data_IF_716422194149
#
_entry.id   IF_716422194149
#
_cell.length_a   1.000
_cell.length_b   1.000
_cell.length_c   1.000
_cell.angle_alpha   90.00
_cell.angle_beta   90.00
_cell.angle_gamma   90.00
#
_symmetry.space_group_name_H-M   'P 1'
#
loop_
_entity.id
_entity.type
_entity.pdbx_description
1 polymer ?
#
# COMPACT_ATOMS: atom_id res chain seq x y z
N UNK A 1 60.49 -10.71 14.66
CA UNK A 1 60.20 -10.16 13.03
C UNK A 1 59.18 -9.63 12.54
N UNK A 2 58.65 -8.47 13.17
CA UNK A 2 58.85 -7.25 12.72
C UNK A 2 58.32 -6.61 11.47
N UNK A 3 57.10 -6.11 11.21
CA UNK A 3 57.08 -5.35 10.71
C UNK A 3 55.64 -4.57 10.76
N UNK A 4 55.48 -3.33 11.66
CA UNK A 4 54.99 -2.59 11.54
C UNK A 4 54.89 -1.73 10.72
N UNK A 5 53.58 -1.14 9.95
CA UNK A 5 53.19 0.12 9.52
C UNK A 5 52.37 0.90 9.59
N UNK A 6 52.44 1.44 10.65
CA UNK A 6 51.64 2.92 10.68
C UNK A 6 51.74 3.99 9.30
N UNK A 7 50.49 4.01 9.41
CA UNK A 7 50.33 5.87 8.36
C UNK A 7 48.78 6.29 8.93
N UNK A 8 49.20 7.42 9.53
CA UNK A 8 48.24 8.47 10.15
C UNK A 8 48.35 9.14 8.69
N UNK A 9 47.14 9.74 8.39
CA UNK A 9 47.02 10.78 7.50
C UNK A 9 45.55 11.63 7.64
N UNK A 10 44.86 12.31 8.25
CA UNK A 10 45.00 13.50 8.65
C UNK A 10 44.56 14.64 7.65
N UNK A 11 43.37 15.08 7.66
CA UNK A 11 42.89 15.85 6.78
C UNK A 11 41.54 16.58 7.33
N UNK A 12 40.67 16.92 8.41
CA UNK A 12 40.30 18.47 8.97
C UNK A 12 39.95 19.07 7.62
N UNK A 13 38.66 19.61 8.35
CA UNK A 13 37.93 21.17 8.14
C UNK A 13 37.47 21.28 7.04
N UNK A 14 36.29 21.61 7.17
CA UNK A 14 35.51 22.27 6.30
C UNK A 14 33.75 22.49 6.88
N UNK A 15 33.89 23.07 7.99
CA UNK A 15 32.75 23.90 8.46
C UNK A 15 32.61 25.14 7.39
N UNK A 16 30.95 25.34 6.69
CA UNK A 16 31.10 26.30 5.98
C UNK A 16 29.41 26.08 6.34
N UNK A 17 28.41 27.13 7.26
CA UNK A 17 27.50 27.60 7.48
C UNK A 17 26.68 28.65 6.87
N UNK A 18 26.80 28.43 5.51
CA UNK A 18 26.61 29.35 4.90
C UNK A 18 24.68 29.85 5.08
N UNK A 19 24.17 30.28 6.04
CA UNK A 19 23.16 31.24 6.22
C UNK A 19 23.01 32.08 5.71
N UNK A 20 21.81 31.36 4.62
CA UNK A 20 21.77 32.93 3.58
C UNK A 20 19.72 33.16 4.19
N UNK A 21 19.98 34.67 4.52
CA UNK A 21 18.40 34.84 5.03
C UNK A 21 17.47 34.86 4.41
N UNK A 22 16.37 34.46 4.99
CA UNK A 22 15.16 34.52 4.26
C UNK A 22 14.65 35.76 4.18
N UNK A 23 14.57 36.48 2.73
CA UNK A 23 13.92 38.12 2.92
C UNK A 23 12.58 38.35 2.56
N UNK A 24 11.65 38.02 3.67
CA UNK A 24 10.35 38.48 3.65
C UNK A 24 9.93 39.62 2.23
N UNK A 25 8.93 39.54 1.30
CA UNK A 25 8.65 41.11 1.23
C UNK A 25 8.00 41.94 1.83
N UNK A 26 8.25 42.98 1.43
CA UNK A 26 7.60 43.82 2.07
C UNK A 26 6.33 44.12 1.92
N UNK A 27 5.24 44.51 2.85
CA UNK A 27 4.29 44.96 2.43
C UNK A 27 4.07 46.30 1.64
N UNK A 28 3.73 46.81 0.52
CA UNK A 28 3.84 47.65 -0.08
C UNK A 28 1.84 48.19 0.44
N UNK A 29 1.52 48.78 0.93
CA UNK A 29 0.52 49.39 1.39
C UNK A 29 0.04 50.58 0.28
N UNK A 30 -0.72 50.59 -0.20
CA UNK A 30 -1.52 51.35 -1.02
C UNK A 30 -2.55 51.74 -0.87
N UNK A 31 -3.27 52.67 -0.14
CA UNK A 31 -4.56 53.48 0.25
C UNK A 31 -4.72 54.24 -1.24
N UNK A 32 -5.88 54.04 -1.39
CA UNK A 32 -6.43 55.40 -2.44
C UNK A 32 -7.79 55.28 -2.30
N UNK A 33 -8.52 56.01 -1.38
CA UNK A 33 -9.79 56.87 -1.56
C UNK A 33 -10.63 57.10 -3.62
N UNK A 34 -11.60 56.16 -3.00
CA UNK A 34 -12.05 56.80 -4.55
C UNK A 34 -13.65 56.24 -3.71
N UNK A 35 -14.09 58.08 -3.49
CA UNK A 35 -15.53 57.87 -3.19
C UNK A 35 -16.51 58.05 -4.63
N UNK A 36 -17.41 57.47 -4.91
CA UNK A 36 -17.91 58.33 -6.00
C UNK A 36 -19.08 57.27 -6.60
N UNK A 37 -20.16 57.01 -5.99
CA UNK A 37 -21.55 57.38 -6.51
C UNK A 37 -22.16 56.26 -7.02
N UNK A 38 -23.60 55.82 -6.96
CA UNK A 38 -24.39 55.59 -7.20
C UNK A 38 -25.20 54.43 -7.77
N UNK A 39 -25.86 53.68 -6.84
CA UNK A 39 -26.86 52.56 -7.49
C UNK A 39 -27.23 52.46 -8.59
N UNK A 40 -27.63 51.19 -8.78
CA UNK A 40 -28.50 50.37 -9.60
C UNK A 40 -28.60 49.22 -8.63
N UNK A 41 -30.44 49.27 -7.83
CA UNK A 41 -30.91 48.22 -7.47
C UNK A 41 -31.40 47.08 -9.08
N UNK A 42 -30.82 45.75 -8.89
CA UNK A 42 -31.02 45.20 -9.89
C UNK A 42 -31.28 44.07 -9.00
N UNK A 43 -32.23 43.52 -8.86
CA UNK A 43 -33.80 42.58 -8.40
C UNK A 43 -33.04 41.78 -9.33
N UNK A 44 -32.17 40.29 -8.98
CA UNK A 44 -32.45 39.08 -9.58
C UNK A 44 -31.41 38.16 -8.10
N UNK A 45 -32.61 38.20 -7.31
CA UNK A 45 -32.81 37.32 -6.02
C UNK A 45 -33.84 36.37 -6.54
N UNK A 46 -34.05 35.18 -8.09
CA UNK A 46 -34.72 34.31 -7.16
C UNK A 46 -34.00 33.44 -8.42
N UNK A 47 -34.24 32.16 -7.14
CA UNK A 47 -34.03 30.88 -8.56
C UNK A 47 -32.44 30.29 -8.43
N UNK A 48 -31.68 29.78 -7.79
CA UNK A 48 -31.00 28.22 -7.56
C UNK A 48 -31.07 27.96 -6.55
N UNK A 49 -31.78 27.39 -5.81
CA UNK A 49 -32.14 26.30 -4.75
C UNK A 49 -32.11 24.72 -5.63
N UNK A 50 -31.15 25.03 -7.05
CA UNK A 50 -30.92 23.62 -7.27
C UNK A 50 -29.78 23.14 -6.26
N UNK A 51 -30.56 22.05 -5.23
CA UNK A 51 -29.93 21.25 -4.25
C UNK A 51 -28.94 20.60 -5.23
N UNK A 52 -27.86 21.05 -5.27
CA UNK A 52 -26.47 20.08 -5.68
C UNK A 52 -26.85 18.85 -4.08
N UNK A 53 -27.38 17.59 -4.10
CA UNK A 53 -26.88 16.70 -3.47
C UNK A 53 -25.93 16.01 -4.12
N UNK A 54 -25.11 16.75 -3.77
CA UNK A 54 -23.92 15.92 -3.68
C UNK A 54 -23.60 14.52 -3.19
N UNK A 55 -23.93 13.93 -3.39
CA UNK A 55 -24.03 12.17 -3.36
C UNK A 55 -22.33 12.24 -2.86
N UNK A 56 -22.17 12.75 -1.19
CA UNK A 56 -20.99 12.09 -0.80
C UNK A 56 -20.29 10.90 -1.03
N UNK A 57 -19.55 10.58 -2.41
CA UNK A 57 -19.46 8.89 -2.38
C UNK A 57 -18.50 9.15 -0.56
N UNK A 58 -18.70 8.51 0.27
CA UNK A 58 -18.27 8.16 1.09
C UNK A 58 -16.77 7.35 0.09
N UNK A 59 -15.65 7.56 0.58
CA UNK A 59 -14.66 6.87 0.07
C UNK A 59 -14.81 5.24 0.34
N UNK A 60 -15.30 4.10 -0.14
CA UNK A 60 -15.86 2.71 -0.13
C UNK A 60 -14.49 2.54 0.98
N UNK A 61 -14.45 2.23 1.55
CA UNK A 61 -13.47 1.85 2.93
C UNK A 61 -13.79 0.28 2.79
N UNK A 62 -12.47 -0.17 2.47
CA UNK A 62 -12.19 -1.75 2.68
C UNK A 62 -12.69 -2.30 3.52
N UNK A 63 -13.63 -3.24 3.63
CA UNK A 63 -13.89 -4.11 4.53
C UNK A 63 -13.29 -5.91 4.15
N UNK A 64 -13.39 -6.35 5.42
CA UNK A 64 -12.55 -7.86 5.54
C UNK A 64 -13.57 -8.74 4.38
N UNK A 65 -15.15 -8.68 4.27
CA UNK A 65 -15.72 -9.04 3.64
C UNK A 65 -15.57 -8.84 2.00
N UNK A 66 -15.17 -7.34 2.00
CA UNK A 66 -15.17 -7.19 0.35
C UNK A 66 -13.95 -8.13 -0.41
N UNK A 67 -12.55 -7.42 0.69
CA UNK A 67 -10.86 -8.57 0.73
C UNK A 67 -11.53 -9.82 0.56
N UNK A 68 -11.86 -10.33 0.97
CA UNK A 68 -12.30 -12.25 0.85
C UNK A 68 -12.82 -12.18 -0.28
N UNK A 69 -14.00 -11.67 -0.76
CA UNK A 69 -14.47 -11.33 -2.09
C UNK A 69 -13.41 -11.20 -3.26
N UNK A 70 -12.38 -10.51 -2.93
CA UNK A 70 -11.57 -10.19 -3.84
C UNK A 70 -10.38 -11.26 -4.31
N UNK A 71 -10.29 -11.76 -2.95
CA UNK A 71 -9.18 -13.27 -2.85
C UNK A 71 -10.01 -14.19 -3.74
N UNK A 72 -11.44 -14.72 -3.88
CA UNK A 72 -12.07 -14.98 -4.84
C UNK A 72 -12.05 -14.88 -6.06
N UNK A 73 -11.96 -14.19 -6.65
CA UNK A 73 -11.74 -13.22 -7.72
C UNK A 73 -10.93 -13.45 -8.34
N UNK A 74 -9.96 -13.25 -7.24
CA UNK A 74 -7.88 -13.69 -7.70
C UNK A 74 -7.91 -15.52 -7.69
N UNK A 75 -8.60 -15.81 -7.19
CA UNK A 75 -8.81 -17.38 -7.09
C UNK A 75 -8.28 -18.20 -5.62
N UNK A 76 -8.76 -17.58 -4.89
CA UNK A 76 -8.14 -18.47 -3.58
C UNK A 76 -9.56 -18.10 -2.54
N UNK A 77 -9.86 -19.08 -1.79
CA UNK A 77 -10.40 -18.56 -0.29
C UNK A 77 -9.74 -18.43 0.47
N UNK A 78 -9.42 -16.98 1.39
CA UNK A 78 -8.73 -16.20 2.48
C UNK A 78 -9.43 -16.13 3.80
N UNK A 79 -8.44 -15.81 4.52
CA UNK A 79 -8.83 -15.07 5.94
C UNK A 79 -7.76 -14.73 6.73
N UNK A 80 -8.14 -14.56 8.13
CA UNK A 80 -7.49 -13.69 8.69
C UNK A 80 -6.71 -15.06 9.51
N UNK A 81 -5.18 -14.58 10.41
CA UNK A 81 -4.27 -15.52 10.47
C UNK A 81 -4.87 -15.00 12.27
N UNK A 82 -5.48 -15.83 12.65
CA UNK A 82 -5.39 -16.24 13.92
C UNK A 82 -4.76 -16.83 14.63
N UNK A 83 -4.87 -17.07 16.19
CA UNK A 83 -3.57 -17.62 17.15
C UNK A 83 -3.48 -19.21 17.01
N UNK A 84 -4.68 -19.93 16.00
CA UNK A 84 -4.76 -20.86 16.44
C UNK A 84 -3.90 -21.01 14.55
N UNK A 85 -4.29 -20.69 14.03
CA UNK A 85 -3.63 -20.60 12.75
C UNK A 85 -1.81 -20.34 12.93
N UNK A 86 -1.82 -19.28 13.35
CA UNK A 86 -0.44 -19.17 14.31
C UNK A 86 0.54 -20.41 14.75
N UNK A 87 -0.12 -20.60 15.55
CA UNK A 87 0.76 -22.03 16.33
C UNK A 87 0.53 -23.09 15.05
N UNK A 88 -0.34 -23.73 13.80
CA UNK A 88 -0.21 -24.71 13.37
C UNK A 88 0.88 -24.72 12.16
N UNK A 89 0.70 -23.05 12.01
CA UNK A 89 2.32 -22.57 10.75
C UNK A 89 3.06 -22.17 11.74
N UNK A 90 3.56 -22.23 13.23
CA UNK A 90 4.92 -22.04 13.65
C UNK A 90 4.99 -20.46 12.93
N UNK A 91 4.02 -19.65 12.86
CA UNK A 91 4.38 -18.31 12.77
C UNK A 91 4.86 -17.56 13.97
N UNK A 92 5.87 -16.73 13.92
CA UNK A 92 6.31 -15.67 15.03
C UNK A 92 5.19 -14.90 15.45
N UNK A 93 4.59 -14.43 14.58
CA UNK A 93 3.38 -13.54 15.07
C UNK A 93 2.01 -13.45 14.10
N UNK A 94 0.52 -13.90 14.54
CA UNK A 94 -0.49 -13.75 13.75
C UNK A 94 -0.54 -12.71 12.25
N UNK A 95 0.61 -12.13 11.88
CA UNK A 95 -0.09 -11.72 10.81
C UNK A 95 0.23 -12.36 9.45
N UNK A 96 -0.52 -11.50 7.89
CA UNK A 96 -0.73 -12.17 6.70
C UNK A 96 -1.92 -12.83 6.68
N UNK A 97 -2.58 -13.16 5.84
CA UNK A 97 -3.20 -14.04 4.87
C UNK A 97 -3.45 -15.22 4.91
N UNK A 98 -4.22 -16.21 5.54
CA UNK A 98 -4.10 -17.63 5.45
C UNK A 98 -4.53 -17.82 3.90
N UNK A 99 -3.95 -18.66 3.31
CA UNK A 99 -4.96 -19.61 2.05
C UNK A 99 -6.26 -20.79 2.34
N UNK A 100 -7.01 -21.16 2.18
CA UNK A 100 -8.09 -22.04 2.58
C UNK A 100 -8.10 -22.79 1.51
N UNK A 101 -7.86 -22.10 0.37
CA UNK A 101 -8.70 -22.70 -0.76
C UNK A 101 -8.16 -22.12 -2.27
N UNK A 102 -7.40 -22.91 -3.06
CA UNK A 102 -6.76 -22.37 -4.84
C UNK A 102 -8.06 -22.85 -5.48
N UNK A 103 -8.65 -22.01 -5.91
CA UNK A 103 -9.87 -22.45 -6.97
C UNK A 103 -8.96 -22.93 -8.56
N UNK A 104 -9.44 -24.15 -8.89
CA UNK A 104 -8.54 -24.43 -10.14
C UNK A 104 -8.91 -23.86 -11.44
N UNK A 105 -7.78 -23.52 -12.26
CA UNK A 105 -7.73 -23.38 -13.34
C UNK A 105 -7.77 -21.49 -13.12
N UNK A 106 -7.69 -20.57 -11.73
CA UNK A 106 -7.72 -18.92 -11.32
C UNK A 106 -6.04 -18.87 -11.78
N UNK A 107 -6.25 -17.44 -11.55
CA UNK A 107 -4.86 -17.34 -11.62
C UNK A 107 -3.67 -17.12 -10.52
N UNK A 108 -4.43 -17.98 -9.42
CA UNK A 108 -3.57 -18.27 -8.23
C UNK A 108 -3.36 -19.46 -8.42
N UNK A 109 -4.13 -20.57 -8.82
CA UNK A 109 -3.45 -21.63 -9.15
C UNK A 109 -2.65 -21.65 -10.43
N UNK A 110 -3.10 -21.00 -11.10
CA UNK A 110 -1.33 -20.64 -12.70
C UNK A 110 -0.04 -20.30 -12.12
N UNK A 111 -0.31 -19.18 -11.02
CA UNK A 111 0.68 -18.89 -10.26
C UNK A 111 1.44 -20.14 -9.24
N UNK A 112 0.75 -21.00 -9.20
CA UNK A 112 1.23 -22.21 -7.60
C UNK A 112 0.76 -21.71 -6.62
N UNK A 113 0.24 -20.61 -6.19
CA UNK A 113 -0.14 -20.49 -4.75
C UNK A 113 -0.67 -21.68 -3.83
N UNK A 114 -0.14 -22.02 -2.89
CA UNK A 114 -0.81 -23.44 -2.85
C UNK A 114 -1.63 -23.62 -1.03
N UNK A 115 -2.48 -23.91 -0.89
CA UNK A 115 -3.60 -24.50 0.45
C UNK A 115 -2.50 -24.61 1.54
N UNK A 116 -3.15 -23.51 2.39
CA UNK A 116 -2.68 -23.55 3.84
C UNK A 116 -0.78 -22.42 4.05
N UNK A 117 -1.18 -21.98 3.06
CA UNK A 117 0.49 -21.00 2.67
C UNK A 117 -0.46 -19.39 3.22
N UNK A 118 0.61 -18.57 3.89
CA UNK A 118 0.06 -17.24 4.34
C UNK A 118 0.59 -16.59 3.22
N UNK A 119 -0.37 -15.22 2.88
CA UNK A 119 0.24 -14.31 2.11
C UNK A 119 0.76 -13.31 2.79
N UNK A 120 2.00 -13.36 2.51
CA UNK A 120 2.89 -12.29 3.23
C UNK A 120 3.14 -10.66 2.60
N UNK A 121 3.23 -10.67 1.67
CA UNK A 121 3.54 -9.48 0.40
C UNK A 121 2.43 -9.32 -0.87
N UNK A 122 2.32 -8.61 -1.53
CA UNK A 122 1.25 -8.66 -2.49
C UNK A 122 2.31 -7.49 -3.35
N UNK A 123 2.85 -7.50 -4.57
CA UNK A 123 3.77 -6.43 -4.96
C UNK A 123 4.36 -5.23 -4.11
N UNK A 124 5.16 -5.93 -3.60
CA UNK A 124 5.93 -5.30 -2.49
C UNK A 124 5.12 -4.38 -1.64
N UNK A 125 4.13 -4.78 -1.40
CA UNK A 125 3.11 -4.41 0.10
C UNK A 125 3.06 -5.40 0.63
N UNK A 126 3.40 -5.38 1.74
CA UNK A 126 3.74 -6.13 3.31
C UNK A 126 1.72 -5.88 3.58
N UNK A 127 1.87 -7.37 3.41
CA UNK A 127 0.49 -7.82 4.23
C UNK A 127 0.22 -8.43 5.81
N UNK A 128 -0.63 -7.55 6.24
CA UNK A 128 -0.41 -7.85 7.63
C UNK A 128 -1.91 -8.51 7.98
N UNK A 129 -3.06 -8.16 7.20
CA UNK A 129 -4.61 -8.07 7.63
C UNK A 129 -5.08 -8.24 6.24
N UNK A 130 -6.41 -8.76 6.64
CA UNK A 130 -7.21 -8.85 5.33
C UNK A 130 -7.48 -7.55 4.78
N UNK A 131 -7.74 -6.58 5.42
CA UNK A 131 -7.85 -4.92 4.56
C UNK A 131 -6.55 -4.69 4.12
N UNK A 132 -5.10 -4.81 4.70
CA UNK A 132 -3.73 -4.61 4.06
C UNK A 132 -3.75 -5.69 2.28
N UNK A 133 -4.61 -7.17 2.61
CA UNK A 133 -4.52 -7.58 1.48
C UNK A 133 -5.45 -7.50 0.24
N UNK A 134 -6.84 -6.94 0.92
CA UNK A 134 -7.60 -5.99 0.15
C UNK A 134 -7.57 -5.30 -0.96
N UNK A 135 -6.80 -4.30 0.09
CA UNK A 135 -6.12 -3.15 -0.56
C UNK A 135 -5.22 -3.22 -1.88
N UNK A 136 -4.20 -4.24 -1.51
CA UNK A 136 -3.24 -4.30 -2.42
C UNK A 136 -3.67 -5.44 -3.87
N UNK A 137 -4.46 -6.90 -3.13
CA UNK A 137 -4.67 -6.92 -4.48
C UNK A 137 -5.82 -6.83 -5.33
N UNK A 138 -6.89 -5.64 -5.01
CA UNK A 138 -7.75 -4.81 -5.82
C UNK A 138 -6.58 -3.93 -6.39
N UNK A 139 -5.42 -3.52 -6.17
CA UNK A 139 -4.64 -2.60 -6.57
C UNK A 139 -3.73 -3.58 -8.25
N UNK A 140 -3.06 -4.67 -7.64
CA UNK A 140 -2.32 -5.75 -8.39
C UNK A 140 -3.11 -6.38 -9.54
N UNK A 141 -4.63 -6.45 -9.00
CA UNK A 141 -5.59 -7.45 -10.16
C UNK A 141 -5.26 -6.05 -11.16
N UNK A 142 -5.17 -4.98 -11.38
CA UNK A 142 -5.42 -4.08 -12.53
C UNK A 142 -3.81 -3.94 -13.12
N UNK A 143 -3.21 -4.70 -12.51
CA UNK A 143 -1.97 -4.62 -13.35
C UNK A 143 -2.16 -6.44 -14.01
N UNK A 144 -1.51 -6.21 -15.15
CA UNK A 144 -1.06 -7.59 -16.09
C UNK A 144 -0.18 -8.58 -15.05
N UNK A 145 0.93 -8.03 -14.00
CA UNK A 145 2.16 -8.71 -13.95
C UNK A 145 2.29 -7.98 -12.24
N UNK A 146 2.00 -8.96 -11.56
CA UNK A 146 2.76 -8.71 -9.82
C UNK A 146 2.91 -10.12 -9.37
N UNK A 147 3.78 -9.53 -7.97
CA UNK A 147 4.29 -10.85 -7.12
C UNK A 147 3.52 -10.89 -5.85
N UNK A 148 3.32 -12.14 -5.43
CA UNK A 148 2.47 -12.95 -4.22
C UNK A 148 4.10 -13.33 -3.17
N UNK A 149 4.35 -12.33 -2.29
CA UNK A 149 4.98 -13.67 -1.42
C UNK A 149 4.14 -14.42 -0.20
N UNK A 150 4.35 -15.71 -0.60
CA UNK A 150 3.70 -15.94 0.55
C UNK A 150 4.90 -16.95 1.73
N UNK A 151 4.35 -17.34 3.03
CA UNK A 151 5.06 -17.85 4.01
C UNK A 151 4.18 -19.11 3.45
N UNK A 152 4.74 -20.12 3.27
CA UNK A 152 4.18 -21.95 2.96
C UNK A 152 5.21 -23.25 3.62
N UNK A 153 4.47 -23.92 3.72
CA UNK A 153 5.57 -25.63 3.89
C UNK A 153 5.95 -25.76 2.49
N UNK A 154 7.31 -26.14 2.84
CA UNK A 154 8.34 -26.72 2.07
C UNK A 154 7.98 -27.90 1.71
N UNK A 155 8.10 -28.65 0.10
CA UNK A 155 8.01 -29.51 -0.32
C UNK A 155 8.15 -30.94 -0.11
N UNK A 156 7.58 -32.24 -0.29
CA UNK A 156 8.23 -33.19 0.63
C UNK A 156 9.69 -33.25 0.21
N UNK A 157 10.05 -33.93 1.48
CA UNK A 157 11.71 -33.61 1.37
C UNK A 157 12.69 -32.52 1.46
N UNK A 158 12.11 -31.18 1.40
CA UNK A 158 13.24 -30.50 1.85
C UNK A 158 12.93 -30.12 3.81
N UNK A 159 14.41 -30.19 3.97
CA UNK A 159 14.47 -30.74 5.13
C UNK A 159 14.47 -28.79 6.83
N UNK A 160 13.93 -28.16 5.36
CA UNK A 160 13.96 -26.27 6.03
C UNK A 160 12.22 -26.46 6.89
N UNK A 161 11.78 -27.74 6.32
CA UNK A 161 10.08 -27.02 6.63
C UNK A 161 9.14 -26.13 6.49
N UNK A 162 9.81 -25.26 6.22
CA UNK A 162 8.55 -23.81 6.36
C UNK A 162 9.87 -22.72 5.19
N UNK A 163 8.99 -21.83 4.52
CA UNK A 163 10.06 -20.84 3.88
C UNK A 163 8.77 -19.55 3.26
N UNK A 164 9.38 -18.65 2.83
CA UNK A 164 9.27 -17.74 1.89
C UNK A 164 9.76 -17.94 0.22
N UNK A 165 8.39 -18.15 -0.34
CA UNK A 165 7.99 -17.95 -1.62
C UNK A 165 7.56 -17.05 -2.46
N UNK A 166 7.95 -16.59 -3.66
CA UNK A 166 7.59 -15.47 -4.92
C UNK A 166 6.80 -16.10 -5.77
N UNK A 167 5.31 -15.80 -5.86
CA UNK A 167 4.81 -16.35 -7.60
C UNK A 167 4.35 -15.61 -8.35
N UNK A 168 4.50 -15.15 -9.13
CA UNK A 168 4.85 -14.41 -10.41
C UNK A 168 3.38 -14.40 -10.89
N UNK A 169 2.11 -13.64 -10.70
CA UNK A 169 0.82 -13.56 -11.70
C UNK A 169 1.26 -12.83 -12.49
N UNK A 170 0.73 -13.55 -14.11
CA UNK A 170 0.55 -13.01 -15.17
C UNK A 170 -0.52 -12.40 -15.51
N UNK A 171 -1.26 -11.79 -16.37
CA UNK A 171 -2.06 -11.63 -17.00
C UNK A 171 -3.54 -12.63 -17.47
N UNK A 172 -4.75 -12.28 -17.05
CA UNK A 172 -5.50 -13.22 -16.96
C UNK A 172 -5.44 -14.17 -18.75
N UNK A 173 -5.16 -15.21 -19.16
CA UNK A 173 -5.77 -15.77 -20.26
C UNK A 173 -7.00 -15.52 -20.78
N UNK A 174 -7.47 -14.60 -21.62
CA UNK A 174 -8.95 -15.16 -22.36
C UNK A 174 -9.36 -16.31 -23.11
#
# INVERSE_FOLDING_TARGET
MDHAHDRESGARVGDNLEKTPIRLPSTAQHDSLWLGRTWVLSLIAVLKLAGHVQAEEKPVEMTEEEAARLGEEFGIVVGSVDEDIQKELKLQRPQGVAVFEVIGNSRADYAGIKVRSVIKEVDKHEIRNMIDFGIAIKKAMKECNFTVGTYEPADPGDPVGWGVNFHFVGCKRD
#
